data_IF_152670897498
#
_entry.id   IF_152670897498
#
_cell.length_a   1.000
_cell.length_b   1.000
_cell.length_c   1.000
_cell.angle_alpha   90.00
_cell.angle_beta   90.00
_cell.angle_gamma   90.00
#
_symmetry.space_group_name_H-M   'P 1'
#
loop_
_entity.id
_entity.type
_entity.pdbx_description
1 polymer ?
#
# COMPACT_ATOMS: atom_id res chain seq x y z
N UNK A 1 -3.83 19.19 -3.49
CA UNK A 1 -4.95 18.55 -3.56
C UNK A 1 -5.91 18.14 -4.70
N UNK A 2 -5.29 18.65 -6.15
CA UNK A 2 -5.94 18.67 -7.33
C UNK A 2 -5.01 17.64 -8.18
N UNK A 3 -4.76 16.51 -8.33
CA UNK A 3 -3.64 15.39 -9.18
C UNK A 3 -4.39 14.75 -9.46
N UNK A 4 -5.79 14.42 -9.18
CA UNK A 4 -6.63 13.02 -9.48
C UNK A 4 -7.22 13.51 -11.03
N UNK A 5 -6.74 13.90 -12.09
CA UNK A 5 -7.79 13.95 -13.30
C UNK A 5 -7.34 12.95 -14.68
N UNK A 6 -6.00 13.29 -14.69
CA UNK A 6 -5.63 12.28 -16.15
C UNK A 6 -4.61 11.20 -15.91
N UNK A 7 -5.28 9.47 -16.20
CA UNK A 7 -4.72 8.76 -15.84
C UNK A 7 -4.28 7.97 -16.95
N UNK A 8 -4.27 8.36 -18.36
CA UNK A 8 -5.06 7.37 -19.39
C UNK A 8 -3.95 6.64 -20.37
N UNK A 9 -2.78 7.85 -20.54
CA UNK A 9 -1.82 6.92 -21.28
C UNK A 9 -0.58 8.32 -21.44
N UNK A 10 -0.23 9.26 -20.81
CA UNK A 10 0.87 9.79 -20.02
C UNK A 10 1.12 8.93 -18.94
N UNK A 11 -0.16 8.63 -18.12
CA UNK A 11 0.34 8.79 -17.07
C UNK A 11 0.66 6.92 -16.79
N UNK A 12 0.65 6.06 -17.14
CA UNK A 12 0.73 4.93 -17.48
C UNK A 12 2.19 4.77 -17.94
N UNK A 13 3.20 5.14 -18.75
CA UNK A 13 4.24 5.52 -18.83
C UNK A 13 5.18 5.95 -17.84
N UNK A 14 4.50 6.92 -17.11
CA UNK A 14 5.56 7.36 -16.30
C UNK A 14 5.69 6.41 -14.89
N UNK A 15 4.41 5.82 -14.74
CA UNK A 15 3.91 4.90 -13.35
C UNK A 15 5.37 4.16 -14.21
N UNK A 16 4.73 3.17 -15.19
CA UNK A 16 6.12 2.50 -15.18
C UNK A 16 7.70 2.52 -15.29
N UNK A 17 7.97 4.24 -15.91
CA UNK A 17 9.16 4.20 -15.93
C UNK A 17 9.53 4.55 -14.44
N UNK A 18 8.75 5.77 -13.47
CA UNK A 18 8.85 5.63 -12.17
C UNK A 18 9.31 4.08 -11.30
N UNK A 19 8.53 3.24 -11.58
CA UNK A 19 8.98 1.45 -10.63
C UNK A 19 10.43 0.95 -11.31
N UNK A 20 11.02 1.21 -12.95
CA UNK A 20 11.59 0.76 -13.50
C UNK A 20 13.19 1.98 -12.91
N UNK A 21 12.70 3.12 -12.49
CA UNK A 21 14.12 4.14 -12.03
C UNK A 21 14.01 3.66 -10.39
N UNK A 22 12.73 2.98 -9.69
CA UNK A 22 12.81 2.75 -8.26
C UNK A 22 13.56 1.16 -8.39
N UNK A 23 13.83 0.22 -9.16
CA UNK A 23 14.38 -0.91 -9.33
C UNK A 23 16.09 -0.63 -9.33
N UNK A 24 16.45 -0.07 -10.42
CA UNK A 24 18.01 0.90 -10.60
C UNK A 24 18.23 1.31 -9.07
N UNK A 25 17.49 2.32 -8.68
CA UNK A 25 17.94 3.06 -7.65
C UNK A 25 18.36 2.25 -6.25
N UNK A 26 17.05 1.24 -5.99
CA UNK A 26 17.41 0.39 -4.75
C UNK A 26 18.40 -1.02 -5.06
N UNK A 27 19.01 -1.24 -6.68
CA UNK A 27 20.00 -2.18 -6.29
C UNK A 27 20.84 -0.85 -6.43
N UNK A 28 20.82 0.03 -7.05
CA UNK A 28 22.19 1.01 -6.23
C UNK A 28 22.70 1.03 -4.79
N UNK A 29 21.57 1.05 -4.22
CA UNK A 29 21.98 1.54 -2.46
C UNK A 29 22.74 0.18 -2.15
N UNK A 30 22.23 -1.02 -2.64
CA UNK A 30 22.39 -2.54 -2.29
C UNK A 30 23.92 -2.25 -2.24
N UNK A 31 24.26 -2.06 -3.60
CA UNK A 31 25.80 -2.27 -4.16
C UNK A 31 26.28 -1.58 -3.51
N UNK A 32 25.89 -0.06 -2.92
CA UNK A 32 26.79 0.69 -1.90
C UNK A 32 27.08 0.33 -0.36
N UNK A 33 26.11 -0.47 0.00
CA UNK A 33 26.05 -1.25 1.08
C UNK A 33 27.05 -2.47 1.29
N UNK A 34 26.91 -3.04 -0.07
CA UNK A 34 28.23 -4.13 -0.33
C UNK A 34 29.70 -3.91 -0.22
N UNK A 35 29.81 -2.63 -0.38
CA UNK A 35 31.07 -1.85 -0.51
C UNK A 35 31.79 -2.21 1.23
N UNK A 36 30.79 -1.98 2.81
CA UNK A 36 31.05 -2.18 3.74
C UNK A 36 31.80 -3.54 3.88
N UNK A 37 32.93 -3.94 4.35
CA UNK A 37 32.90 -5.37 4.53
C UNK A 37 32.20 -5.95 5.82
N UNK A 38 30.69 -5.89 6.05
CA UNK A 38 30.02 -6.76 6.71
C UNK A 38 29.32 -7.55 6.23
N UNK A 39 29.34 -8.51 6.50
CA UNK A 39 28.39 -9.99 5.65
C UNK A 39 27.08 -10.67 6.69
N UNK A 40 27.14 -9.93 7.54
CA UNK A 40 25.75 -9.69 8.06
C UNK A 40 24.80 -8.18 7.58
N UNK A 41 25.54 -7.23 7.85
CA UNK A 41 25.01 -6.25 6.68
C UNK A 41 24.47 -6.51 5.08
N UNK A 42 25.35 -7.19 4.43
CA UNK A 42 25.00 -7.68 3.54
C UNK A 42 24.01 -8.55 3.28
N UNK A 43 23.62 -9.62 4.01
CA UNK A 43 22.48 -10.16 3.67
C UNK A 43 21.21 -9.35 4.37
N UNK A 44 21.16 -8.64 5.18
CA UNK A 44 19.98 -7.43 5.25
C UNK A 44 19.47 -6.75 4.07
N UNK A 45 21.03 -6.24 3.24
CA UNK A 45 20.47 -5.30 2.16
C UNK A 45 20.05 -6.45 1.05
N UNK A 46 20.19 -7.39 0.57
CA UNK A 46 19.28 -8.26 -0.13
C UNK A 46 18.11 -8.80 0.14
N UNK A 47 18.17 -8.97 1.27
CA UNK A 47 16.56 -9.26 1.95
C UNK A 47 15.84 -8.31 1.89
N UNK A 48 16.32 -6.84 2.10
CA UNK A 48 15.75 -5.59 1.73
C UNK A 48 14.76 -5.55 0.15
N UNK A 49 16.36 -5.62 -0.84
CA UNK A 49 16.20 -5.31 -1.88
C UNK A 49 15.41 -6.23 -2.56
N UNK A 50 14.95 -7.84 -2.10
CA UNK A 50 14.20 -8.45 -2.38
C UNK A 50 12.88 -8.60 -2.53
N UNK A 51 12.32 -7.51 -1.29
CA UNK A 51 11.29 -7.52 -0.95
C UNK A 51 10.70 -6.21 -1.84
N UNK A 52 11.63 -5.12 -1.98
CA UNK A 52 11.64 -3.81 -2.73
C UNK A 52 11.19 -4.36 -3.75
N UNK A 53 11.82 -5.69 -4.79
CA UNK A 53 12.18 -5.84 -6.31
C UNK A 53 10.43 -6.25 -6.29
N UNK A 54 10.21 -7.42 -5.28
CA UNK A 54 8.71 -8.05 -4.96
C UNK A 54 7.42 -7.07 -5.17
N UNK A 55 7.31 -5.75 -4.58
CA UNK A 55 7.15 -4.55 -4.51
C UNK A 55 6.31 -3.92 -6.02
N UNK A 56 7.60 -3.90 -6.52
CA UNK A 56 7.10 -3.41 -8.15
C UNK A 56 7.27 -4.42 -9.12
N UNK A 57 7.02 -5.54 -8.74
CA UNK A 57 6.98 -6.83 -9.40
C UNK A 57 5.51 -6.56 -9.52
N UNK A 58 4.87 -6.64 -8.57
CA UNK A 58 3.35 -6.41 -8.20
C UNK A 58 2.47 -5.21 -8.73
N UNK A 59 3.25 -4.06 -8.33
CA UNK A 59 2.55 -2.90 -8.72
C UNK A 59 2.90 -2.78 -10.42
N UNK A 60 3.76 -3.17 -10.86
CA UNK A 60 3.72 -3.38 -12.83
C UNK A 60 2.57 -4.23 -12.99
N UNK A 61 2.50 -5.69 -12.73
CA UNK A 61 1.37 -6.36 -12.92
C UNK A 61 -0.41 -5.61 -12.13
N UNK A 62 -0.53 -4.97 -11.54
CA UNK A 62 -1.50 -4.20 -10.95
C UNK A 62 -1.75 -3.26 -12.26
N UNK A 63 -0.87 -2.34 -12.65
CA UNK A 63 -0.80 -1.89 -13.81
C UNK A 63 -1.45 -2.24 -15.16
N UNK A 64 -0.53 -3.02 -15.09
CA UNK A 64 -1.27 -4.32 -16.73
C UNK A 64 -2.57 -4.92 -16.15
N UNK A 65 -2.93 -5.50 -15.29
CA UNK A 65 -4.09 -5.76 -15.06
C UNK A 65 -5.69 -5.04 -15.09
N UNK A 66 -4.83 -3.87 -14.62
CA UNK A 66 -5.96 -2.51 -14.49
C UNK A 66 -6.16 -1.86 -15.27
N UNK A 67 -5.31 -2.02 -16.94
CA UNK A 67 -4.82 -0.91 -17.79
C UNK A 67 -6.22 -2.16 -18.58
N UNK A 68 -5.78 -3.53 -18.66
CA UNK A 68 -6.75 -4.30 -19.52
C UNK A 68 -8.02 -4.49 -18.99
N UNK A 69 -8.08 -4.22 -17.65
CA UNK A 69 -9.93 -4.42 -16.94
C UNK A 69 -10.55 -3.08 -17.43
N UNK A 70 -9.76 -1.98 -17.56
CA UNK A 70 -10.31 -0.41 -18.44
C UNK A 70 -10.92 -0.53 -19.76
N UNK A 71 -9.96 -1.17 -20.30
CA UNK A 71 -10.13 -1.19 -21.94
C UNK A 71 -11.20 -2.26 -22.09
N UNK A 72 -11.46 -3.56 -21.63
CA UNK A 72 -12.55 -4.70 -21.49
C UNK A 72 -13.85 -3.76 -21.26
N UNK A 73 -13.99 -2.80 -20.06
CA UNK A 73 -15.28 -1.52 -19.55
C UNK A 73 -15.13 -1.09 -20.77
N UNK A 74 -14.39 -0.26 -21.22
CA UNK A 74 -14.55 1.08 -22.38
C UNK A 74 -15.07 0.24 -23.40
N UNK A 75 -14.31 -0.95 -24.13
CA UNK A 75 -15.26 -1.58 -25.16
C UNK A 75 -16.80 -1.98 -25.32
N UNK A 76 -16.96 -2.64 -24.01
CA UNK A 76 -18.55 -2.69 -23.84
C UNK A 76 -19.10 -1.60 -22.97
N UNK A 77 -18.88 -0.68 -22.68
CA UNK A 77 -19.41 0.75 -22.45
C UNK A 77 -20.15 1.54 -23.88
N UNK A 78 -18.90 1.18 -24.68
CA UNK A 78 -19.62 1.75 -26.09
C UNK A 78 -20.29 1.07 -27.34
N UNK A 79 -20.08 -0.36 -26.74
CA UNK A 79 -20.53 -1.02 -27.60
C UNK A 79 -22.20 -1.21 -27.77
N UNK A 80 -22.64 -0.66 -27.08
CA UNK A 80 -24.31 -0.65 -27.00
C UNK A 80 -24.29 1.12 -27.52
N UNK A 81 -25.09 0.63 -29.01
CA UNK A 81 -25.01 2.06 -30.12
C UNK A 81 -26.45 2.79 -29.78
N UNK A 82 -26.14 4.07 -28.81
CA UNK A 82 -26.94 4.58 -28.08
C UNK A 82 -27.79 4.33 -26.55
N UNK A 83 -27.61 3.62 -26.48
CA UNK A 83 -27.64 3.45 -24.80
C UNK A 83 -26.46 3.92 -23.74
N UNK A 84 -26.33 4.99 -23.24
CA UNK A 84 -25.48 5.07 -21.74
C UNK A 84 -26.05 4.08 -20.53
N UNK A 85 -25.36 2.96 -20.72
CA UNK A 85 -25.48 1.93 -19.44
C UNK A 85 -25.01 2.96 -18.31
N UNK A 86 -25.94 2.89 -17.36
CA UNK A 86 -25.29 2.98 -16.03
C UNK A 86 -24.64 1.94 -14.74
N UNK A 87 -25.24 0.58 -15.17
CA UNK A 87 -24.63 -0.75 -14.40
C UNK A 87 -23.99 -1.26 -15.66
N UNK A 88 -22.83 -1.84 -15.17
CA UNK A 88 -22.26 -3.43 -16.59
C UNK A 88 -21.74 -4.09 -15.47
N UNK A 89 -22.23 -5.61 -15.79
CA UNK A 89 -21.88 -7.11 -15.35
C UNK A 89 -20.92 -7.71 -16.51
N UNK A 90 -20.02 -7.98 -15.59
CA UNK A 90 -19.14 -8.24 -16.80
C UNK A 90 -18.57 -9.29 -16.26
N UNK A 91 -18.20 -10.70 -16.95
CA UNK A 91 -16.77 -11.49 -16.59
C UNK A 91 -15.74 -11.10 -17.11
N UNK A 92 -14.69 -10.84 -16.03
CA UNK A 92 -13.71 -10.77 -15.98
C UNK A 92 -12.16 -11.60 -15.26
N UNK A 93 -11.33 -12.10 -15.88
CA UNK A 93 -10.15 -12.73 -15.29
C UNK A 93 -9.21 -11.60 -14.75
N UNK A 94 -9.22 -10.38 -15.50
CA UNK A 94 -8.14 -9.41 -15.22
C UNK A 94 -8.29 -8.88 -14.22
N UNK A 95 -9.34 -8.35 -13.24
CA UNK A 95 -10.35 -7.94 -12.01
C UNK A 95 -9.78 -9.14 -11.69
N UNK A 96 -10.28 -10.47 -11.39
CA UNK A 96 -9.77 -11.03 -9.93
C UNK A 96 -8.02 -11.53 -9.64
N UNK A 97 -7.20 -11.42 -10.84
CA UNK A 97 -5.69 -11.44 -11.07
C UNK A 97 -5.30 -10.26 -10.31
N UNK A 98 -6.19 -8.67 -10.53
CA UNK A 98 -5.73 -7.78 -10.34
C UNK A 98 -6.01 -7.32 -8.81
N UNK A 99 -6.78 -8.41 -8.34
CA UNK A 99 -6.97 -8.29 -6.89
C UNK A 99 -6.04 -8.72 -5.92
N UNK A 100 -5.59 -10.23 -6.50
CA UNK A 100 -4.76 -11.17 -6.24
C UNK A 100 -3.16 -10.92 -6.04
N UNK A 101 -3.12 -9.75 -7.33
CA UNK A 101 -1.29 -8.99 -7.00
C UNK A 101 -2.13 -7.59 -6.43
N UNK A 102 -2.97 -7.18 -6.16
CA UNK A 102 -2.91 -6.07 -4.70
C UNK A 102 -2.73 -6.99 -3.44
N UNK A 103 -3.67 -7.90 -3.20
CA UNK A 103 -3.48 -8.68 -2.00
C UNK A 103 -1.88 -8.97 -1.48
N UNK A 104 -1.36 -9.89 -2.70
CA UNK A 104 0.39 -9.72 -2.36
C UNK A 104 0.80 -8.64 -2.05
N UNK A 105 0.71 -7.25 -3.22
CA UNK A 105 1.50 -6.14 -2.30
C UNK A 105 1.07 -5.35 -1.44
N UNK A 106 -0.14 -5.65 -0.38
CA UNK A 106 -0.50 -4.47 1.04
C UNK A 106 0.60 -6.06 1.60
N UNK A 107 0.14 -7.32 1.55
CA UNK A 107 0.78 -8.48 2.51
C UNK A 107 2.67 -7.76 2.82
N UNK A 108 2.91 -7.80 1.72
CA UNK A 108 4.49 -7.43 1.38
C UNK A 108 4.77 -5.90 1.66
N UNK A 109 4.33 -5.13 1.45
CA UNK A 109 3.98 -3.75 2.25
C UNK A 109 4.12 -3.86 3.55
N UNK A 110 3.66 -4.20 4.29
CA UNK A 110 3.15 -4.33 5.61
C UNK A 110 4.37 -5.26 5.87
N UNK A 111 4.84 -6.23 5.26
CA UNK A 111 5.88 -7.30 5.95
C UNK A 111 7.13 -6.61 5.71
N UNK A 112 7.71 -5.88 4.77
CA UNK A 112 8.77 -4.83 4.34
C UNK A 112 9.10 -3.89 5.65
N UNK A 113 7.79 -3.20 5.60
CA UNK A 113 7.74 -2.07 6.91
C UNK A 113 8.28 -2.38 8.23
N UNK A 114 7.72 -3.78 8.45
CA UNK A 114 7.94 -4.82 9.72
C UNK A 114 9.82 -4.39 9.96
N UNK A 115 10.26 -5.59 9.01
CA UNK A 115 11.84 -5.99 8.44
C UNK A 115 12.16 -4.38 8.10
N UNK A 116 12.13 -3.27 7.98
CA UNK A 116 12.67 -2.34 8.31
C UNK A 116 13.64 -2.18 9.74
N UNK A 117 12.90 -3.41 11.16
CA UNK A 117 13.40 -2.91 11.92
C UNK A 117 14.98 -3.63 12.43
N UNK A 118 14.98 -5.03 10.98
CA UNK A 118 16.05 -6.01 10.89
C UNK A 118 17.06 -5.10 10.16
N UNK A 119 16.46 -4.13 9.39
CA UNK A 119 17.91 -3.52 8.07
C UNK A 119 18.55 -2.82 9.25
N UNK A 120 17.91 -1.64 10.52
CA UNK A 120 18.16 -0.78 10.81
C UNK A 120 18.81 -1.50 11.92
N UNK A 121 18.67 -2.61 12.73
CA UNK A 121 19.11 -3.04 13.79
C UNK A 121 20.55 -2.33 14.69
N UNK A 122 21.74 -2.47 13.28
CA UNK A 122 22.73 -2.11 14.13
C UNK A 122 23.15 -0.62 14.90
N UNK A 123 21.65 0.25 14.03
CA UNK A 123 21.76 1.84 14.29
C UNK A 123 21.38 1.50 15.18
N UNK A 124 20.65 1.24 16.42
CA UNK A 124 20.17 1.11 17.16
C UNK A 124 20.74 0.84 18.62
N UNK A 125 20.98 2.11 19.57
CA UNK A 125 21.97 1.85 20.48
C UNK A 125 20.94 0.51 21.60
N UNK A 126 19.77 0.76 22.15
CA UNK A 126 18.42 -0.41 22.83
C UNK A 126 18.41 -1.93 21.60
N UNK A 127 18.26 -2.69 22.03
CA UNK A 127 18.01 -3.47 21.36
C UNK A 127 16.46 -4.42 21.11
N UNK A 128 15.65 -3.61 22.24
CA UNK A 128 14.24 -3.35 22.24
C UNK A 128 13.36 -3.00 21.35
N UNK A 129 14.06 -3.40 20.00
CA UNK A 129 13.39 -2.64 18.97
C UNK A 129 11.97 -3.40 18.77
N UNK A 130 10.83 -2.39 18.46
CA UNK A 130 9.29 -3.46 18.01
C UNK A 130 9.68 -3.91 16.79
N UNK A 131 9.39 -5.24 16.52
CA UNK A 131 8.96 -6.28 15.32
C UNK A 131 8.29 -5.55 14.39
N UNK A 132 7.16 -5.05 14.40
CA UNK A 132 6.00 -4.53 13.58
C UNK A 132 6.23 -3.05 13.79
N UNK A 133 5.89 -2.42 12.42
CA UNK A 133 5.35 -1.14 12.55
C UNK A 133 4.75 -0.58 13.17
N UNK A 134 3.31 -1.30 13.45
CA UNK A 134 2.62 -0.94 14.12
C UNK A 134 2.63 -0.44 15.85
N UNK A 135 3.70 -1.20 16.06
CA UNK A 135 4.21 -1.24 17.42
C UNK A 135 5.01 0.01 17.91
N UNK A 136 5.36 0.83 17.05
CA UNK A 136 6.16 2.16 17.32
C UNK A 136 5.90 3.11 17.80
N UNK A 137 4.45 3.33 17.74
CA UNK A 137 3.21 4.35 18.01
C UNK A 137 2.72 4.28 19.54
N UNK A 138 3.57 2.94 20.02
CA UNK A 138 3.61 2.09 21.78
C UNK A 138 4.93 3.19 22.32
N UNK A 139 5.67 3.60 21.75
CA UNK A 139 7.01 4.33 22.80
C UNK A 139 7.28 5.58 21.94
N UNK A 140 8.37 5.82 22.26
CA UNK A 140 8.91 6.93 21.33
C UNK A 140 10.36 6.47 20.94
N UNK A 141 10.95 7.28 19.42
CA UNK A 141 12.16 6.96 18.48
C UNK A 141 12.71 8.21 18.54
N UNK A 142 13.73 8.21 18.27
CA UNK A 142 14.63 9.18 17.69
C UNK A 142 15.16 9.04 16.52
N UNK A 143 14.51 7.79 15.63
CA UNK A 143 15.19 7.32 14.63
C UNK A 143 14.20 8.34 13.58
N UNK A 144 14.61 9.21 12.49
CA UNK A 144 13.10 9.67 11.88
C UNK A 144 12.57 8.99 10.59
N UNK A 145 13.55 8.35 10.19
CA UNK A 145 12.27 7.39 9.46
C UNK A 145 11.26 6.53 10.14
N UNK A 146 10.75 6.24 11.28
CA UNK A 146 9.69 5.84 12.35
C UNK A 146 9.02 6.58 12.72
N UNK A 147 9.70 7.74 13.65
CA UNK A 147 8.49 9.02 13.86
C UNK A 147 7.73 9.10 12.71
N UNK A 148 8.48 9.56 11.22
CA UNK A 148 7.49 9.53 10.21
C UNK A 148 6.55 8.60 10.03
N UNK A 149 6.96 6.70 9.69
CA UNK A 149 6.40 5.94 9.45
C UNK A 149 4.88 5.87 10.46
N UNK A 150 5.79 6.01 11.63
CA UNK A 150 4.38 5.77 12.95
C UNK A 150 3.01 7.18 13.00
N UNK A 151 3.24 8.39 12.33
CA UNK A 151 2.64 9.50 12.08
C UNK A 151 1.98 9.40 10.84
N UNK A 152 2.33 8.72 9.94
CA UNK A 152 1.54 8.60 8.21
C UNK A 152 0.58 8.29 8.58
N UNK A 153 -0.63 8.70 7.55
CA UNK A 153 -1.62 8.23 7.59
C UNK A 153 -1.85 6.92 6.45
N UNK A 154 -0.81 7.10 5.33
CA UNK A 154 -0.70 5.98 4.56
C UNK A 154 -0.52 4.56 5.05
N UNK A 155 0.45 4.68 5.98
CA UNK A 155 0.86 3.38 6.75
C UNK A 155 0.12 2.63 7.76
N UNK A 156 -0.79 4.03 8.18
CA UNK A 156 -2.18 3.90 9.03
C UNK A 156 -3.58 2.61 8.11
N UNK A 157 -3.52 3.62 7.19
CA UNK A 157 -4.06 3.04 6.63
C UNK A 157 -3.98 1.61 5.24
N UNK A 158 -3.09 1.46 5.20
CA UNK A 158 -2.16 0.39 4.43
C UNK A 158 -2.20 -1.44 5.85
N UNK A 159 -2.00 -0.58 7.28
CA UNK A 159 -2.35 -1.61 8.33
C UNK A 159 -3.59 -2.09 7.89
N UNK A 160 -4.76 -1.07 8.22
CA UNK A 160 -5.89 -1.59 8.44
C UNK A 160 -6.72 -2.00 7.35
N UNK A 161 -5.94 -1.61 6.29
CA UNK A 161 -6.49 -2.24 4.97
C UNK A 161 -6.22 -4.38 5.22
N UNK A 162 -4.91 -4.51 5.26
CA UNK A 162 -4.12 -5.34 5.24
C UNK A 162 -4.65 -6.27 6.48
N UNK A 163 -5.41 -5.45 7.32
CA UNK A 163 -6.13 -6.37 8.53
C UNK A 163 -7.13 -6.79 7.69
N UNK A 164 -7.81 -6.31 7.25
CA UNK A 164 -9.41 -6.12 6.74
C UNK A 164 -9.12 -7.54 6.03
N UNK A 165 -7.97 -7.64 5.23
CA UNK A 165 -7.91 -8.76 4.21
C UNK A 165 -7.40 -10.22 4.70
N UNK A 166 -6.97 -10.02 5.95
CA UNK A 166 -6.28 -11.20 6.46
C UNK A 166 -7.25 -11.41 7.32
N UNK A 167 -7.96 -10.90 7.64
CA UNK A 167 -8.85 -11.36 8.92
C UNK A 167 -10.14 -11.17 8.93
N UNK A 168 -11.16 -10.73 7.99
CA UNK A 168 -12.60 -9.93 7.80
C UNK A 168 -13.03 -10.56 6.31
N UNK A 169 -12.20 -10.14 5.92
CA UNK A 169 -12.93 -10.17 4.07
C UNK A 169 -12.06 -10.25 3.27
N UNK A 170 -12.14 -11.49 3.02
CA UNK A 170 -10.73 -12.14 1.79
C UNK A 170 -11.43 -11.77 0.83
N UNK A 171 -10.26 -11.86 -0.37
CA UNK A 171 -10.22 -10.92 -2.02
C UNK A 171 -11.15 -12.65 -2.33
N UNK A 172 -12.25 -13.22 -1.55
CA UNK A 172 -12.81 -14.16 -2.75
C UNK A 172 -13.58 -13.62 -3.63
N UNK A 173 -13.38 -13.43 -4.52
CA UNK A 173 -13.74 -12.62 -5.91
C UNK A 173 -14.17 -13.27 -7.03
N UNK A 174 -15.46 -13.37 -7.19
CA UNK A 174 -15.84 -14.09 -8.16
C UNK A 174 -15.46 -13.53 -9.53
N UNK A 175 -15.49 -14.60 -10.81
CA UNK A 175 -14.94 -13.92 -11.72
C UNK A 175 -15.72 -13.11 -12.71
N UNK A 176 -16.57 -12.58 -11.85
CA UNK A 176 -17.55 -11.35 -12.32
C UNK A 176 -17.12 -10.28 -11.46
N UNK A 177 -16.95 -9.23 -12.46
CA UNK A 177 -16.83 -7.94 -12.10
C UNK A 177 -17.98 -7.29 -12.58
N UNK A 178 -18.48 -5.67 -11.22
CA UNK A 178 -19.63 -5.33 -11.45
C UNK A 178 -18.79 -4.04 -11.43
N UNK A 179 -19.05 -3.01 -12.14
CA UNK A 179 -19.07 -1.76 -12.72
C UNK A 179 -20.19 -0.79 -12.62
N UNK A 180 -20.07 0.33 -11.88
CA UNK A 180 -21.34 1.22 -12.22
C UNK A 180 -20.97 2.83 -12.71
N UNK A 181 -21.67 3.34 -12.96
CA UNK A 181 -21.63 4.63 -13.54
C UNK A 181 -20.96 5.81 -12.60
N UNK A 182 -20.44 6.55 -12.27
CA UNK A 182 -20.45 7.97 -11.34
C UNK A 182 -21.20 8.23 -11.15
N UNK A 183 -21.92 8.85 -9.77
CA UNK A 183 -23.14 9.36 -9.89
C UNK A 183 -24.65 8.68 -9.72
N UNK A 184 -24.69 7.04 -9.89
CA UNK A 184 -25.71 6.27 -9.78
C UNK A 184 -25.54 5.48 -8.53
N UNK A 185 -26.56 5.66 -7.75
CA UNK A 185 -26.93 5.15 -6.38
C UNK A 185 -26.65 3.68 -7.12
N UNK A 186 -26.21 3.07 -5.83
CA UNK A 186 -25.88 1.24 -6.01
C UNK A 186 -27.37 1.12 -4.72
N UNK A 187 -27.99 1.33 -4.28
CA UNK A 187 -29.01 1.42 -3.25
C UNK A 187 -30.31 0.34 -4.40
N UNK A 188 -30.52 0.94 -5.10
CA UNK A 188 -31.21 -0.42 -5.88
C UNK A 188 -30.84 -1.74 -6.25
N UNK A 189 -29.59 -1.87 -6.66
CA UNK A 189 -29.46 -2.80 -7.23
C UNK A 189 -28.69 -3.75 -6.26
N UNK A 190 -28.31 -2.96 -5.26
CA UNK A 190 -27.65 -4.13 -3.69
C UNK A 190 -28.47 -5.16 -3.69
N UNK A 191 -29.61 -4.43 -3.46
CA UNK A 191 -30.76 -5.38 -3.00
C UNK A 191 -30.79 -6.93 -3.71
N UNK A 192 -30.40 -6.92 -5.16
CA UNK A 192 -30.63 -8.23 -5.73
C UNK A 192 -29.10 -8.67 -5.71
N UNK A 193 -28.18 -8.02 -5.53
CA UNK A 193 -26.85 -8.59 -5.68
C UNK A 193 -26.22 -8.87 -4.49
N UNK A 194 -26.64 -8.41 -3.67
CA UNK A 194 -26.09 -7.97 -1.50
C UNK A 194 -25.08 -9.10 -1.32
N UNK A 195 -25.43 -10.57 -1.26
CA UNK A 195 -24.84 -12.01 -0.90
C UNK A 195 -23.21 -11.48 -1.82
N UNK A 196 -23.08 -10.91 -3.36
CA UNK A 196 -21.94 -10.73 -4.70
C UNK A 196 -21.73 -10.10 -4.56
N UNK A 197 -21.66 -8.30 -3.83
CA UNK A 197 -21.26 -7.27 -5.04
C UNK A 197 -21.33 -6.44 -3.18
N UNK A 198 -20.66 -7.05 -2.16
CA UNK A 198 -19.86 -6.19 -0.96
C UNK A 198 -18.00 -6.01 -1.46
N UNK A 199 -17.67 -6.02 -2.58
CA UNK A 199 -16.30 -5.91 -2.83
C UNK A 199 -15.77 -4.92 -1.95
N UNK A 200 -14.71 -5.31 -1.56
CA UNK A 200 -13.79 -4.15 -0.81
C UNK A 200 -13.31 -2.96 -1.81
N UNK A 201 -13.13 -3.32 -3.32
CA UNK A 201 -12.76 -2.21 -3.61
C UNK A 201 -14.06 -1.85 -5.24
N UNK A 202 -14.27 -0.93 -5.79
CA UNK A 202 -15.54 -0.47 -6.40
C UNK A 202 -15.07 -0.32 -7.12
N UNK A 203 -15.09 -0.55 -8.96
CA UNK A 203 -15.48 -0.49 -9.97
C UNK A 203 -16.15 0.43 -10.28
N UNK A 204 -15.82 1.87 -11.02
CA UNK A 204 -16.57 2.34 -11.41
C UNK A 204 -16.14 3.39 -12.49
N UNK A 205 -17.23 3.89 -13.63
CA UNK A 205 -16.87 4.71 -14.77
C UNK A 205 -17.64 6.24 -14.96
N UNK A 206 -17.22 6.91 -15.96
CA UNK A 206 -17.67 8.29 -16.17
C UNK A 206 -17.69 8.40 -17.77
N UNK A 207 -18.34 8.86 -17.96
CA UNK A 207 -18.67 9.26 -19.89
C UNK A 207 -18.12 11.09 -19.41
N UNK A 208 -16.69 11.30 -20.27
CA UNK A 208 -16.21 12.42 -20.66
C UNK A 208 -16.97 13.71 -21.50
N UNK A 209 -16.57 15.11 -21.34
CA UNK A 209 -17.26 15.79 -22.03
C UNK A 209 -17.10 15.27 -23.73
N UNK A 210 -15.67 15.07 -24.04
CA UNK A 210 -14.86 14.43 -25.37
C UNK A 210 -14.96 13.19 -25.66
N UNK A 211 -16.80 13.06 -24.93
CA UNK A 211 -17.25 11.10 -25.12
C UNK A 211 -16.26 9.95 -24.68
N UNK A 212 -14.80 10.51 -24.16
CA UNK A 212 -13.95 9.62 -23.79
C UNK A 212 -14.53 9.03 -22.52
N UNK A 213 -14.36 7.55 -22.00
CA UNK A 213 -14.68 6.78 -21.15
C UNK A 213 -13.38 6.75 -19.73
N UNK A 214 -13.83 7.07 -18.86
CA UNK A 214 -13.13 6.81 -17.76
C UNK A 214 -13.23 5.93 -16.57
N UNK A 215 -12.32 5.15 -16.49
CA UNK A 215 -12.48 3.94 -16.00
C UNK A 215 -11.87 3.83 -14.02
N UNK A 216 -12.26 3.89 -12.95
CA UNK A 216 -11.84 3.80 -11.46
C UNK A 216 -11.89 2.95 -10.56
N UNK A 217 -11.01 2.15 -9.90
CA UNK A 217 -11.02 1.44 -8.91
C UNK A 217 -10.88 1.58 -7.93
N UNK A 218 -12.12 2.09 -7.04
CA UNK A 218 -11.93 2.82 -5.75
C UNK A 218 -11.62 2.30 -4.45
N UNK A 219 -10.93 2.18 -3.14
CA UNK A 219 -10.49 1.71 -2.36
C UNK A 219 -11.14 2.52 -1.33
N UNK A 220 -11.86 1.77 -0.18
CA UNK A 220 -12.41 2.45 0.94
C UNK A 220 -12.22 3.30 1.86
N UNK A 221 -12.66 4.66 2.28
CA UNK A 221 -12.72 5.38 2.51
C UNK A 221 -11.97 5.33 4.10
N UNK A 222 -12.78 4.00 4.56
CA UNK A 222 -12.54 4.32 6.15
C UNK A 222 -12.75 2.36 6.44
N UNK A 223 -11.69 1.42 7.12
CA UNK A 223 -11.72 0.42 7.19
C UNK A 223 -12.18 -0.18 8.35
N UNK A 224 -12.02 0.38 9.42
CA UNK A 224 -12.36 -0.26 10.86
C UNK A 224 -13.07 1.38 10.96
N UNK A 225 -13.82 1.42 12.10
CA UNK A 225 -14.76 1.91 12.92
C UNK A 225 -13.83 1.91 14.64
N UNK A 226 -13.07 3.30 14.85
CA UNK A 226 -12.22 3.15 15.66
C UNK A 226 -13.23 4.19 16.81
N UNK A 227 -14.13 3.04 17.77
CA UNK A 227 -14.50 3.40 18.37
C UNK A 227 -12.87 3.33 19.83
N UNK A 228 -13.29 4.33 20.94
CA UNK A 228 -12.70 4.59 21.66
C UNK A 228 -12.22 3.78 22.81
N UNK A 229 -12.88 2.60 22.81
CA UNK A 229 -12.73 1.16 23.80
C UNK A 229 -11.73 0.14 22.84
N UNK A 230 -11.14 0.67 21.89
CA UNK A 230 -10.23 -0.93 21.47
C UNK A 230 -10.59 -1.69 20.23
N UNK A 231 -12.17 -2.01 20.67
CA UNK A 231 -12.96 -3.25 19.29
C UNK A 231 -12.75 -2.15 18.18
N UNK A 232 -11.90 -2.90 17.45
CA UNK A 232 -12.01 -2.43 15.79
C UNK A 232 -13.26 -2.98 15.42
N UNK A 233 -14.50 -2.28 14.76
CA UNK A 233 -15.47 -3.02 14.08
C UNK A 233 -15.49 -2.39 12.67
N UNK A 234 -15.28 -3.34 11.51
CA UNK A 234 -15.75 -2.90 10.36
C UNK A 234 -16.22 -1.96 9.89
N UNK A 235 -15.58 -0.70 9.23
CA UNK A 235 -16.73 0.23 8.82
C UNK A 235 -17.57 -0.60 7.77
N UNK A 236 -18.48 0.68 7.60
CA UNK A 236 -19.60 0.64 6.53
C UNK A 236 -18.99 1.47 5.37
N UNK A 237 -18.19 0.56 4.53
CA UNK A 237 -17.41 0.99 3.40
C UNK A 237 -17.80 2.18 2.09
N UNK A 238 -17.40 3.39 2.46
CA UNK A 238 -18.25 4.39 1.16
C UNK A 238 -16.51 4.86 0.29
N UNK A 239 -17.15 5.58 -0.83
CA UNK A 239 -16.02 5.83 -1.87
C UNK A 239 -16.27 7.11 -1.77
N UNK A 240 -16.06 8.26 -1.13
CA UNK A 240 -16.21 9.90 -1.83
C UNK A 240 -14.97 10.41 -1.68
N UNK A 241 -14.29 9.61 -0.22
CA UNK A 241 -12.70 10.38 -0.96
C UNK A 241 -11.89 9.71 -2.42
N UNK A 242 -12.88 8.96 -2.81
CA UNK A 242 -12.30 8.73 -3.99
C UNK A 242 -10.36 7.80 -4.19
N UNK A 243 -10.27 7.04 -3.37
CA UNK A 243 -9.47 6.63 -3.36
C UNK A 243 -8.85 5.89 -4.14
N UNK A 244 -8.01 5.69 -5.51
CA UNK A 244 -8.01 4.94 -6.32
C UNK A 244 -7.05 3.74 -6.56
N UNK A 245 -7.07 2.78 -6.22
CA UNK A 245 -6.69 1.82 -6.36
C UNK A 245 -5.11 1.47 -6.32
N UNK A 246 -5.00 1.75 -8.40
CA UNK A 246 -3.48 2.11 -8.39
C UNK A 246 -2.61 2.86 -8.34
N UNK A 247 -3.52 4.30 -7.82
CA UNK A 247 -2.48 5.06 -7.12
C UNK A 247 -2.23 5.25 -5.85
N UNK A 248 -2.96 4.51 -4.91
CA UNK A 248 -2.84 3.93 -3.92
C UNK A 248 -1.87 2.52 -3.52
N UNK A 249 -1.61 1.45 -4.53
CA UNK A 249 -0.59 0.87 -4.98
C UNK A 249 0.57 1.33 -5.02
N UNK A 250 0.76 2.64 -5.92
CA UNK A 250 2.43 3.02 -6.10
C UNK A 250 2.51 3.91 -4.80
N UNK A 251 1.73 4.14 -4.14
CA UNK A 251 1.87 5.19 -2.28
C UNK A 251 2.38 4.36 -1.95
N UNK A 252 1.77 3.12 -1.54
CA UNK A 252 2.57 2.03 -0.55
C UNK A 252 3.96 1.52 -0.93
N UNK A 253 3.83 1.08 -2.21
CA UNK A 253 5.34 0.59 -2.59
C UNK A 253 6.14 1.76 -2.64
N UNK A 254 6.20 3.51 -2.62
CA UNK A 254 6.55 4.31 -2.43
C UNK A 254 7.23 4.66 -1.28
N UNK A 255 6.28 4.13 -0.12
CA UNK A 255 6.18 4.44 1.00
C UNK A 255 7.30 3.29 1.35
N UNK A 256 7.79 1.94 1.05
CA UNK A 256 8.54 1.54 2.12
C UNK A 256 9.47 1.33 1.00
N UNK A 257 9.74 2.02 -0.22
CA UNK A 257 10.76 2.07 -1.19
C UNK A 257 11.68 3.24 -0.47
N UNK A 258 11.16 4.46 -0.31
CA UNK A 258 11.55 5.56 0.32
C UNK A 258 12.48 5.46 1.89
N UNK A 259 11.55 4.54 3.01
CA UNK A 259 11.94 4.10 3.94
C UNK A 259 12.93 3.44 3.84
N UNK A 260 13.13 2.14 3.43
CA UNK A 260 14.11 1.37 2.62
C UNK A 260 15.34 1.88 2.18
N UNK A 261 15.28 3.34 1.59
CA UNK A 261 16.61 4.04 1.10
C UNK A 261 17.02 4.94 2.21
N UNK A 262 15.89 5.48 2.90
CA UNK A 262 16.36 5.99 4.82
C UNK A 262 17.66 5.53 5.42
N UNK A 263 16.52 4.30 5.37
CA UNK A 263 17.18 2.77 6.46
C UNK A 263 19.16 2.83 5.55
N UNK A 264 18.85 2.20 4.38
CA UNK A 264 20.15 2.35 3.76
C UNK A 264 21.28 3.92 3.89
N UNK A 265 20.72 4.71 3.71
CA UNK A 265 21.65 5.98 3.92
C UNK A 265 22.11 6.38 4.94
N UNK A 266 21.56 5.59 6.05
CA UNK A 266 22.10 5.63 7.89
C UNK A 266 22.65 4.78 8.22
N UNK A 267 22.68 3.52 7.41
CA UNK A 267 23.40 2.53 7.13
C UNK A 267 25.06 2.71 6.27
N UNK A 268 25.11 3.46 5.51
CA UNK A 268 26.01 3.70 4.58
C UNK A 268 26.89 5.39 5.43
N UNK A 269 26.28 6.18 5.77
CA UNK A 269 26.31 7.41 6.22
C UNK A 269 26.61 8.03 7.46
N UNK A 270 25.98 7.29 8.51
CA UNK A 270 25.53 7.57 9.37
C UNK A 270 26.58 6.92 10.55
N UNK A 271 27.00 7.91 11.94
CA UNK A 271 27.53 7.29 12.74
C UNK A 271 26.07 7.02 14.24
N UNK A 272 25.36 7.75 13.67
CA UNK A 272 24.41 7.98 14.99
C UNK A 272 23.72 6.47 15.22
N UNK A 273 23.89 7.12 16.93
CA UNK A 273 23.27 5.61 17.12
C UNK A 273 21.58 6.23 17.80
N UNK A 274 20.77 5.22 16.90
CA UNK A 274 19.41 5.64 17.76
C UNK A 274 18.94 4.89 19.10
N UNK A 275 17.59 5.44 19.48
CA UNK A 275 17.07 4.49 20.21
C UNK A 275 15.75 4.32 20.50
N UNK A 276 15.34 3.72 21.06
CA UNK A 276 13.26 3.46 21.28
C UNK A 276 13.01 2.83 22.64
N UNK A 277 12.06 3.94 22.89
CA UNK A 277 11.36 4.04 24.54
C UNK A 277 10.09 3.48 24.78
N UNK A 278 9.92 2.38 25.08
CA UNK A 278 8.44 1.78 24.82
C UNK A 278 7.42 2.85 26.35
N UNK A 279 6.29 3.33 25.83
CA UNK A 279 6.22 4.01 26.84
C UNK A 279 5.67 2.80 28.08
N UNK A 280 5.10 3.74 29.60
CA UNK A 280 5.26 2.59 30.47
C UNK A 280 6.18 1.80 31.04
N UNK A 281 7.01 2.29 30.38
CA UNK A 281 8.36 1.19 31.21
C UNK A 281 9.19 2.75 31.07
N UNK A 282 9.24 3.28 32.48
CA UNK A 282 10.10 4.30 32.91
C UNK A 282 11.36 3.76 32.78
N UNK A 283 11.94 5.20 32.52
CA UNK A 283 13.59 4.96 32.66
C UNK A 283 14.26 3.95 33.59
N UNK A 284 14.85 2.80 32.87
CA UNK A 284 15.58 1.81 33.31
C UNK A 284 16.77 2.87 33.84
N UNK A 285 17.39 4.13 34.82
CA UNK A 285 18.45 4.67 34.68
C UNK A 285 19.28 3.63 35.31
N UNK A 286 20.51 3.87 34.09
CA UNK A 286 21.56 2.99 34.20
C UNK A 286 22.56 3.50 35.26
N UNK A 287 22.06 3.23 36.43
CA UNK A 287 23.16 3.48 37.63
C UNK A 287 24.40 2.50 36.76
N UNK A 288 25.51 3.78 36.26
CA UNK A 288 26.93 3.13 36.38
C UNK A 288 27.13 3.26 38.46
N UNK A 289 27.50 1.55 38.83
CA UNK A 289 27.68 1.58 40.31
C UNK A 289 29.61 1.63 39.65
N UNK A 290 30.08 2.98 39.58
CA UNK A 290 31.27 2.73 39.99
C UNK A 290 31.37 2.51 41.57
N UNK A 291 31.72 1.25 41.97
CA UNK A 291 32.31 1.23 43.33
C UNK A 291 33.89 0.82 43.35
N UNK A 292 34.41 1.38 43.82
CA UNK A 292 35.96 1.83 44.08
C UNK A 292 36.40 0.94 45.17
#
# INVERSE_FOLDING_TARGET
MKDNQDLYVRSVVKFRKELDDMEILISKCVSDVLELEDSDLHLRAYRAEWHIKGLIYHCKNILEKYTTFAEEVMIRVTADEGRRLDILIMHSQEIQQLMYEFYALVNLSKRSLDNLSILVYPLFVNKDIPKSISDFKSGTTNCPMYERLANDPITDYLIDLRNCLVHFRTFATNDNAYVIKEGVNDDSVMDIAKDWVSPMAKAMFRYTEDTKIVVNIFLPDKIFDKNGNGDKKLAKFTYDNKFNLLGYSMRFTRTVMFSTLEGFSYLINSQEKFTYNKRGLGEKVMYTGFIS
#
